data_IF_030657700396
#
_entry.id   IF_030657700396
#
_cell.length_a   1.000
_cell.length_b   1.000
_cell.length_c   1.000
_cell.angle_alpha   90.00
_cell.angle_beta   90.00
_cell.angle_gamma   90.00
#
_symmetry.space_group_name_H-M   'P 1'
#
loop_
_entity.id
_entity.type
_entity.pdbx_description
1 polymer ?
#
# COMPACT_ATOMS: atom_id res chain seq x y z
N UNK A 1 22.54 6.03 7.97
CA UNK A 1 22.13 7.33 7.34
C UNK A 1 20.94 7.13 7.13
N UNK A 2 20.22 8.45 7.18
CA UNK A 2 18.98 8.18 6.95
C UNK A 2 18.85 8.40 5.80
N UNK A 3 18.17 7.62 4.85
CA UNK A 3 18.11 7.44 3.22
C UNK A 3 16.81 8.75 2.95
N UNK A 4 16.69 9.93 2.25
CA UNK A 4 15.85 10.49 1.84
C UNK A 4 14.87 9.90 0.98
N UNK A 5 13.77 10.22 1.91
CA UNK A 5 12.18 9.61 1.01
C UNK A 5 10.96 10.49 0.39
N UNK A 6 10.42 10.09 -0.38
CA UNK A 6 8.94 10.92 -0.54
C UNK A 6 8.15 9.98 0.20
N UNK A 7 7.42 10.90 1.23
CA UNK A 7 5.72 10.71 1.45
C UNK A 7 4.80 11.34 0.62
N UNK A 8 4.13 9.96 0.33
CA UNK A 8 2.75 10.29 0.10
C UNK A 8 1.81 9.88 0.74
N UNK A 9 0.24 10.87 0.68
CA UNK A 9 -0.62 10.62 0.82
C UNK A 9 -1.79 10.04 0.60
N UNK A 10 -2.34 8.70 0.86
CA UNK A 10 -3.27 8.55 -0.11
C UNK A 10 -4.71 8.19 0.29
N UNK A 11 -6.20 8.63 0.18
CA UNK A 11 -7.63 8.58 0.71
C UNK A 11 -7.95 7.13 -0.01
N UNK A 12 -8.05 5.71 0.42
CA UNK A 12 -7.99 4.60 -0.34
C UNK A 12 -9.52 4.00 0.38
N UNK A 13 -10.14 3.35 -0.34
CA UNK A 13 -11.05 2.46 -0.60
C UNK A 13 -11.11 0.76 -0.16
N UNK A 14 -11.50 -0.07 0.36
CA UNK A 14 -10.90 -1.35 0.22
C UNK A 14 -12.11 -2.08 0.69
N UNK A 15 -12.54 -3.00 0.26
CA UNK A 15 -13.35 -4.47 1.07
C UNK A 15 -12.22 -5.29 1.68
N UNK A 16 -11.42 -4.99 1.34
CA UNK A 16 -10.25 -5.66 2.40
C UNK A 16 -9.82 -5.26 3.79
N UNK A 17 -9.38 -6.06 4.70
CA UNK A 17 -8.40 -5.48 6.00
C UNK A 17 -7.22 -4.06 5.06
N UNK A 18 -7.33 -3.50 6.35
CA UNK A 18 -6.26 -1.79 5.30
C UNK A 18 -5.55 -2.08 5.68
N UNK A 19 -4.68 -2.60 6.76
CA UNK A 19 -3.13 -3.38 6.94
C UNK A 19 -2.88 -4.04 6.05
N UNK A 20 -3.68 -4.93 5.13
CA UNK A 20 -3.73 -6.03 4.15
C UNK A 20 -3.38 -4.92 2.80
N UNK A 21 -4.51 -4.25 2.89
CA UNK A 21 -4.61 -3.25 1.31
C UNK A 21 -3.50 -2.17 1.25
N UNK A 22 -2.69 -0.87 2.22
CA UNK A 22 -1.82 -0.50 2.55
C UNK A 22 -0.45 -1.43 2.20
N UNK A 23 -0.57 -2.69 2.80
CA UNK A 23 0.92 -3.12 2.62
C UNK A 23 1.10 -3.72 0.78
N UNK A 24 -0.04 -4.24 0.76
CA UNK A 24 -0.38 -4.41 -1.10
C UNK A 24 -0.01 -3.09 -1.70
N UNK A 25 -0.18 -1.70 -1.62
CA UNK A 25 0.42 -0.53 -2.19
C UNK A 25 1.34 -0.58 -2.27
N UNK A 26 2.04 -0.55 -0.94
CA UNK A 26 3.70 -0.55 -0.66
C UNK A 26 4.32 -1.70 -1.42
N UNK A 27 4.05 -2.69 -1.63
CA UNK A 27 4.84 -3.47 -2.54
C UNK A 27 4.95 -3.07 -4.02
N UNK A 28 3.66 -3.10 -4.31
CA UNK A 28 3.14 -3.18 -5.88
C UNK A 28 4.12 -1.64 -6.30
N UNK A 29 4.13 -1.21 -5.34
CA UNK A 29 4.67 0.46 -5.50
C UNK A 29 6.03 0.70 -5.14
N UNK A 30 6.98 -0.35 -4.77
CA UNK A 30 8.29 -0.51 -5.10
C UNK A 30 9.12 -1.22 -5.44
N UNK A 31 8.78 -2.97 -4.58
CA UNK A 31 9.98 -4.27 -5.66
C UNK A 31 9.44 -4.43 -6.69
N UNK A 32 8.07 -4.21 -6.85
CA UNK A 32 6.70 -4.61 -7.89
C UNK A 32 6.68 -6.72 -8.04
N UNK A 33 7.26 -6.89 -6.77
CA UNK A 33 6.78 -8.55 -6.95
C UNK A 33 7.18 -8.22 -5.05
N UNK A 34 5.61 -9.41 -5.08
CA UNK A 34 5.15 -10.05 -3.60
C UNK A 34 6.36 -11.41 -3.03
N UNK A 35 6.91 -11.65 -4.06
CA UNK A 35 7.80 -12.73 -3.90
C UNK A 35 9.36 -12.17 -4.02
N UNK A 36 10.50 -13.25 -2.97
CA UNK A 36 11.65 -12.42 -2.64
C UNK A 36 12.15 -13.24 -4.48
N UNK A 37 12.79 -13.05 -5.23
CA UNK A 37 13.98 -12.74 -6.46
C UNK A 37 14.84 -13.33 -6.16
N UNK A 38 15.48 -14.64 -6.80
CA UNK A 38 16.62 -15.06 -6.96
C UNK A 38 17.58 -13.72 -7.03
N UNK A 39 18.80 -13.83 -6.37
CA UNK A 39 19.62 -12.62 -6.07
C UNK A 39 19.36 -11.30 -5.22
N UNK A 40 18.12 -11.15 -4.81
CA UNK A 40 17.62 -10.04 -4.14
C UNK A 40 17.85 -10.53 -2.50
N UNK A 41 18.38 -9.80 -1.86
CA UNK A 41 18.76 -9.79 -0.51
C UNK A 41 17.98 -8.52 0.71
N UNK A 42 17.79 -9.56 1.50
CA UNK A 42 17.16 -8.12 2.63
C UNK A 42 17.88 -7.10 2.63
N UNK A 43 19.04 -7.00 2.46
CA UNK A 43 19.25 -5.45 2.34
C UNK A 43 19.23 -4.77 1.23
N UNK A 44 18.95 -5.11 0.10
CA UNK A 44 18.37 -4.65 -1.01
C UNK A 44 16.84 -4.13 -1.27
N UNK A 45 16.34 -5.38 -0.96
CA UNK A 45 14.89 -5.05 -0.18
C UNK A 45 14.69 -3.64 0.95
N UNK A 46 15.15 -4.08 1.84
CA UNK A 46 15.14 -3.28 3.09
C UNK A 46 15.67 -1.74 2.44
N UNK A 47 16.47 -1.72 1.41
CA UNK A 47 16.57 -0.17 0.92
C UNK A 47 15.82 0.45 0.00
N UNK A 48 15.40 -0.60 -1.09
CA UNK A 48 14.44 0.08 -1.99
C UNK A 48 13.08 -0.11 -1.66
N UNK A 49 12.79 -1.02 -0.86
CA UNK A 49 11.08 -0.78 -0.20
C UNK A 49 10.33 0.15 0.16
N UNK A 50 8.83 0.34 -0.17
CA UNK A 50 8.36 1.37 0.30
C UNK A 50 7.46 0.96 1.50
N UNK A 51 7.49 2.05 2.44
CA UNK A 51 7.21 1.46 3.75
C UNK A 51 5.67 2.26 4.12
N UNK A 52 4.89 1.68 4.87
CA UNK A 52 3.51 1.61 5.55
C UNK A 52 3.92 2.72 6.36
N UNK A 53 3.87 4.33 6.82
CA UNK A 53 4.53 5.23 7.71
C UNK A 53 2.79 5.27 8.96
N UNK A 54 1.92 4.97 8.20
CA UNK A 54 0.46 5.76 8.89
C UNK A 54 -0.92 5.14 8.16
N UNK A 55 -1.52 4.23 9.21
CA UNK A 55 -2.85 3.97 8.78
C UNK A 55 -3.72 5.10 9.59
N UNK A 56 -4.14 5.75 9.02
CA UNK A 56 -6.00 6.33 9.28
C UNK A 56 -6.88 6.06 8.99
N UNK A 57 -7.83 5.08 10.14
CA UNK A 57 -8.91 4.32 9.27
C UNK A 57 -9.91 5.40 9.74
N UNK A 58 -11.07 5.77 8.69
CA UNK A 58 -11.97 6.53 8.33
C UNK A 58 -13.19 6.06 8.61
N UNK A 59 -14.70 6.69 7.80
CA UNK A 59 -15.98 5.57 7.73
C UNK A 59 -15.72 4.88 6.88
N UNK A 60 -16.95 4.00 7.50
CA UNK A 60 -16.88 2.60 5.98
C UNK A 60 -17.69 3.71 5.47
N UNK A 61 -18.21 2.71 4.37
CA UNK A 61 -18.85 3.24 2.78
C UNK A 61 -19.74 1.97 2.27
N UNK A 62 -20.85 2.11 1.88
CA UNK A 62 -21.97 0.80 1.66
C UNK A 62 -21.25 0.45 -0.30
N UNK A 63 -20.78 1.57 -1.24
CA UNK A 63 -20.39 1.43 -2.13
C UNK A 63 -18.92 2.63 -2.25
N UNK A 64 -17.97 1.89 -3.04
CA UNK A 64 -16.74 2.53 -3.33
C UNK A 64 -17.10 3.91 -4.61
N UNK A 65 -15.95 4.89 -4.32
CA UNK A 65 -16.37 5.87 -5.11
C UNK A 65 -15.75 5.67 -6.68
N UNK A 66 -14.50 5.17 -6.32
CA UNK A 66 -14.39 4.30 -7.73
C UNK A 66 -14.89 2.78 -8.32
N UNK A 67 -14.58 2.58 -9.53
CA UNK A 67 -14.75 1.06 -10.06
C UNK A 67 -13.79 0.59 -9.78
N UNK A 68 -13.67 -1.02 -9.59
CA UNK A 68 -12.47 -1.94 -9.66
C UNK A 68 -12.15 -2.31 -8.35
N UNK A 69 -12.83 -2.04 -7.43
CA UNK A 69 -12.49 -2.69 -5.72
C UNK A 69 -13.35 -3.94 -6.41
N UNK A 70 -12.45 -5.15 -5.90
CA UNK A 70 -12.55 -6.64 -5.70
C UNK A 70 -12.83 -6.88 -3.99
N UNK A 71 -14.19 -7.70 -4.04
CA UNK A 71 -14.55 -8.23 -2.64
C UNK A 71 -13.38 -9.46 -2.35
N UNK A 72 -13.08 -9.17 -1.08
CA UNK A 72 -12.40 -10.86 -0.63
C UNK A 72 -13.17 -11.72 -1.24
N UNK A 73 -12.29 -12.95 -1.07
CA UNK A 73 -12.71 -14.21 -1.75
C UNK A 73 -13.82 -15.20 -1.02
N UNK A 74 -15.06 -14.97 -1.14
CA UNK A 74 -15.95 -15.73 -0.22
C UNK A 74 -16.59 -14.88 0.52
N UNK A 75 -16.45 -13.41 -0.03
CA UNK A 75 -17.25 -12.64 1.07
C UNK A 75 -19.04 -13.05 0.43
N UNK A 76 -19.71 -13.04 1.46
CA UNK A 76 -21.29 -13.17 0.97
C UNK A 76 -21.54 -11.60 1.93
N UNK A 77 -22.91 -11.85 1.38
CA UNK A 77 -24.13 -10.27 1.70
C UNK A 77 -23.20 -9.31 1.25
N UNK A 78 -24.01 -7.87 1.68
CA UNK A 78 -23.55 -6.57 1.15
C UNK A 78 -22.02 -6.20 1.39
N UNK A 79 -21.51 -5.79 0.69
CA UNK A 79 -20.23 -5.43 0.95
C UNK A 79 -19.97 -3.95 1.65
N UNK A 80 -19.01 -3.92 2.86
CA UNK A 80 -18.68 -3.16 3.43
C UNK A 80 -17.38 -2.36 2.78
N UNK A 81 -17.10 -1.27 2.62
CA UNK A 81 -15.97 -0.78 2.03
C UNK A 81 -15.24 0.00 3.31
N UNK A 82 -13.97 -0.13 4.04
CA UNK A 82 -13.31 0.60 4.95
C UNK A 82 -12.31 1.86 4.10
N UNK A 83 -12.80 2.75 4.15
CA UNK A 83 -11.56 4.25 4.09
C UNK A 83 -10.70 3.76 5.26
N UNK A 84 -9.43 5.01 4.40
CA UNK A 84 -8.41 5.08 5.38
C UNK A 84 -7.56 6.50 4.36
N UNK A 85 -6.93 6.87 5.13
CA UNK A 85 -5.52 7.92 5.14
C UNK A 85 -4.83 7.06 5.16
N UNK A 86 -4.11 6.35 4.20
CA UNK A 86 -2.59 6.01 4.01
C UNK A 86 -1.22 6.46 4.10
N UNK A 87 -0.39 6.97 4.94
CA UNK A 87 1.08 7.47 4.44
C UNK A 87 1.66 6.46 3.68
N UNK A 88 2.23 6.74 2.92
CA UNK A 88 3.12 5.66 2.13
C UNK A 88 4.36 6.50 2.24
N UNK A 89 5.79 5.81 2.18
CA UNK A 89 7.51 6.86 1.94
C UNK A 89 7.99 5.88 0.93
N UNK A 90 8.69 6.38 0.05
CA UNK A 90 9.13 5.57 -0.85
C UNK A 90 10.47 6.29 -0.72
N UNK A 91 11.76 5.49 -0.91
CA UNK A 91 13.27 5.79 -1.38
C UNK A 91 13.08 6.95 -2.61
N UNK A 92 14.03 7.91 -2.20
CA UNK A 92 14.23 9.52 -3.15
C UNK A 92 15.17 8.27 -4.56
N UNK A 93 15.97 7.60 -3.87
CA UNK A 93 16.89 7.17 -4.98
C UNK A 93 16.33 5.91 -6.15
N UNK A 94 15.09 5.38 -5.40
CA UNK A 94 14.42 5.01 -6.50
C UNK A 94 13.92 5.59 -7.48
N UNK A 95 13.74 6.97 -7.75
CA UNK A 95 13.78 7.81 -9.05
C UNK A 95 13.98 8.90 -9.34
N UNK A 96 15.05 9.30 -8.66
CA UNK A 96 15.75 10.35 -8.51
C UNK A 96 14.94 11.92 -8.52
N UNK A 97 15.96 12.70 -8.37
CA UNK A 97 15.27 14.16 -8.39
C UNK A 97 14.39 15.28 -9.28
N UNK A 98 14.74 14.68 -10.61
CA UNK A 98 14.94 14.86 -11.88
C UNK A 98 15.82 16.00 -12.40
#
# INVERSE_FOLDING_TARGET
MTHERILATYLIETAHPLEKAAAAMAGEQSSGTFVAVPGETAALTARHAARVERITELESVDSPSLPGSRLPKGAAGSPIYRRAEVVLSFPLENVGPS
#
